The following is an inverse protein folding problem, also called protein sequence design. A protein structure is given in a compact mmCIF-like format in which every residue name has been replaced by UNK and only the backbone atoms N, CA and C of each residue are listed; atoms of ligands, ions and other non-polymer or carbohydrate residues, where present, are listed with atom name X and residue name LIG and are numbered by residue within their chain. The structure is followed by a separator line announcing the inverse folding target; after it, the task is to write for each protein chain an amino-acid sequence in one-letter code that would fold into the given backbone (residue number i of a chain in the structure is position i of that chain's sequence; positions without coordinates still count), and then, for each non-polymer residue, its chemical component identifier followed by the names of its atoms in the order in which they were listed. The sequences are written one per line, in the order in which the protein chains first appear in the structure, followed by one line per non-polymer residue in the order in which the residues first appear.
data_IF_950742480010
#
_entry.id   IF_950742480010
#
_cell.length_a   1.000
_cell.length_b   1.000
_cell.length_c   1.000
_cell.angle_alpha   90.00
_cell.angle_beta   90.00
_cell.angle_gamma   90.00
#
_symmetry.space_group_name_H-M   'P 1'
#
loop_
_entity.id
_entity.type
_entity.pdbx_description
1 polymer ?
#
# COMPACT_ATOMS: atom_id res chain seq x y z
N UNK A 1 -14.57 -20.70 6.31
CA UNK A 1 -13.15 -19.94 7.47
C UNK A 1 -13.00 -18.26 6.91
N UNK A 2 -13.94 -17.72 7.97
CA UNK A 2 -13.22 -16.31 8.06
C UNK A 2 -11.85 -16.43 8.32
N UNK A 3 -10.65 -15.49 7.35
CA UNK A 3 -9.63 -15.72 7.58
C UNK A 3 -9.47 -13.96 8.72
N UNK A 4 -9.30 -13.59 10.02
CA UNK A 4 -8.91 -13.06 10.63
C UNK A 4 -8.31 -12.05 9.88
N UNK A 5 -8.32 -10.72 10.09
CA UNK A 5 -8.09 -9.71 9.22
C UNK A 5 -6.14 -9.41 9.66
N UNK A 6 -6.18 -10.35 10.59
CA UNK A 6 -4.53 -10.30 11.50
C UNK A 6 -3.56 -11.56 10.73
N UNK A 7 -4.05 -12.16 9.50
CA UNK A 7 -3.18 -12.86 9.10
C UNK A 7 -2.54 -12.54 7.82
N UNK A 8 -1.08 -12.28 7.92
CA UNK A 8 -0.58 -11.76 6.67
C UNK A 8 -0.91 -11.93 5.11
N UNK A 9 -1.11 -11.28 4.53
CA UNK A 9 -1.82 -11.52 2.85
C UNK A 9 -1.17 -12.66 2.33
N UNK A 10 -1.45 -13.64 1.60
CA UNK A 10 -0.54 -14.54 0.83
C UNK A 10 -0.73 -14.02 -0.68
N UNK A 11 -0.99 -13.02 -1.09
CA UNK A 11 -0.55 -11.77 -2.05
C UNK A 11 0.17 -10.78 -2.13
N UNK A 12 1.18 -10.49 -2.87
CA UNK A 12 1.89 -9.34 -2.25
C UNK A 12 0.88 -8.21 -2.41
N UNK A 13 0.88 -7.15 -1.55
CA UNK A 13 0.41 -5.94 -1.09
C UNK A 13 1.26 -4.44 -1.70
N UNK A 14 0.68 -3.86 -2.33
CA UNK A 14 1.05 -1.99 -2.22
C UNK A 14 -0.07 -1.33 -1.43
N UNK A 15 0.77 -1.06 -0.17
CA UNK A 15 -0.21 0.04 0.97
C UNK A 15 0.55 1.10 0.25
N UNK A 16 -0.45 2.48 0.06
CA UNK A 16 -0.51 3.86 -0.17
C UNK A 16 -0.76 4.49 0.53
N UNK A 17 -0.46 5.49 1.37
CA UNK A 17 -0.53 5.88 2.32
C UNK A 17 -0.66 8.19 1.91
N UNK A 18 -1.41 8.45 2.22
CA UNK A 18 -1.15 10.23 1.56
C UNK A 18 -0.81 10.84 3.28
N UNK A 19 0.32 11.46 2.67
CA UNK A 19 0.94 12.23 3.95
C UNK A 19 -0.03 13.19 4.85
N UNK A 20 -0.97 13.83 4.25
CA UNK A 20 -2.36 14.62 4.78
C UNK A 20 -3.73 13.95 5.11
N UNK A 21 -2.91 12.74 4.82
CA UNK A 21 -4.69 11.63 4.90
C UNK A 21 -5.52 12.06 6.13
N UNK A 22 -6.51 10.85 6.92
CA UNK A 22 -7.55 11.38 7.76
C UNK A 22 -6.84 11.11 9.21
N UNK A 23 -6.91 11.46 10.01
CA UNK A 23 -6.10 11.05 11.31
C UNK A 23 -5.99 8.88 11.20
N UNK A 24 -7.33 8.39 11.18
CA UNK A 24 -7.24 7.30 11.51
C UNK A 24 -6.67 6.35 10.75
N UNK A 25 -6.58 6.68 9.49
CA UNK A 25 -5.84 6.38 8.22
C UNK A 25 -4.10 5.77 8.66
N UNK A 26 -3.57 7.21 9.22
CA UNK A 26 -2.20 7.66 9.18
C UNK A 26 -1.62 6.73 10.82
N UNK A 27 -2.85 6.57 11.45
CA UNK A 27 -2.45 5.80 13.00
C UNK A 27 -2.28 4.37 12.79
N UNK A 28 -3.23 3.90 11.83
CA UNK A 28 -3.51 2.61 11.27
C UNK A 28 -2.06 2.16 10.71
N UNK A 29 -1.83 3.07 9.75
CA UNK A 29 -0.78 2.68 8.62
C UNK A 29 0.83 1.59 9.23
N UNK A 30 1.25 2.43 10.19
CA UNK A 30 2.55 1.70 10.62
C UNK A 30 1.92 -0.67 11.00
N UNK A 31 0.69 -0.40 11.39
CA UNK A 31 0.26 -1.43 11.83
C UNK A 31 0.15 -2.17 10.80
N UNK A 32 -0.25 -1.95 9.50
CA UNK A 32 -0.50 -2.78 8.64
C UNK A 32 0.91 -2.63 7.78
N UNK A 33 1.92 -1.64 7.94
CA UNK A 33 3.47 -2.16 7.43
C UNK A 33 3.80 -3.37 8.05
N UNK A 34 3.61 -2.93 9.23
CA UNK A 34 3.89 -4.29 9.83
C UNK A 34 3.48 -5.56 9.54
N UNK A 35 2.08 -6.13 9.46
CA UNK A 35 1.87 -7.01 9.17
C UNK A 35 1.73 -7.12 7.38
N UNK A 36 2.56 -6.13 6.32
CA UNK A 36 2.74 -6.83 4.87
C UNK A 36 3.47 -8.43 4.52
N UNK A 37 3.05 -9.04 3.56
CA UNK A 37 4.48 -10.26 3.26
C UNK A 37 5.41 -9.50 3.08
N UNK A 38 6.22 -10.69 3.79
CA UNK A 38 8.05 -10.57 3.62
C UNK A 38 8.37 -10.94 2.21
N UNK A 39 7.63 -10.70 1.44
CA UNK A 39 8.44 -10.71 -0.18
C UNK A 39 8.80 -9.38 -0.84
N UNK A 40 10.01 -9.77 -1.78
CA UNK A 40 10.44 -8.77 -2.34
C UNK A 40 9.20 -7.52 -3.53
N UNK A 41 7.83 -7.73 -3.12
CA UNK A 41 7.43 -6.93 -4.32
C UNK A 41 6.24 -6.23 -3.17
N UNK A 42 5.60 -6.73 -2.02
CA UNK A 42 4.80 -5.75 -0.95
C UNK A 42 5.53 -4.88 -0.25
N UNK A 43 4.90 -3.68 0.06
CA UNK A 43 5.48 -2.62 0.53
C UNK A 43 4.45 -1.39 0.75
N UNK A 44 4.94 -0.84 1.96
CA UNK A 44 4.18 0.82 2.10
C UNK A 44 4.52 1.69 0.93
N UNK A 45 4.03 2.59 0.94
CA UNK A 45 4.64 3.56 0.14
C UNK A 45 3.62 5.21 0.79
N UNK A 46 4.36 6.35 1.07
CA UNK A 46 4.05 7.51 1.45
C UNK A 46 3.80 8.16 0.41
N UNK A 47 2.87 8.94 -0.05
CA UNK A 47 2.74 10.00 -1.05
C UNK A 47 2.59 11.36 0.07
N UNK A 48 3.73 12.71 -0.65
CA UNK A 48 4.13 13.75 -0.47
C UNK A 48 3.24 14.44 -0.72
N UNK A 49 2.51 15.58 -0.14
CA UNK A 49 1.78 16.58 -0.59
C UNK A 49 0.52 16.27 -1.07
N UNK A 50 -0.07 15.44 -0.57
CA UNK A 50 -1.33 15.16 -0.51
C UNK A 50 -2.40 14.42 0.26
N UNK A 51 -3.72 14.83 0.05
CA UNK A 51 -4.28 14.09 0.87
C UNK A 51 -5.02 12.75 0.54
N UNK A 52 -6.33 12.63 1.45
CA UNK A 52 -7.15 11.06 1.26
C UNK A 52 -7.29 11.32 -0.03
N UNK A 53 -8.06 11.82 -1.08
CA UNK A 53 -8.82 12.07 -2.34
C UNK A 53 -7.39 11.88 -3.41
N UNK A 54 -5.99 12.29 -3.10
CA UNK A 54 -5.12 12.34 -4.07
C UNK A 54 -5.14 13.36 -5.23
N UNK A 55 -6.15 13.79 -5.54
CA UNK A 55 -6.64 14.67 -6.48
C UNK A 55 -5.58 15.41 -7.23
N UNK A 56 -4.81 15.74 -6.22
CA UNK A 56 -2.94 16.93 -6.69
C UNK A 56 -2.12 15.92 -6.82
N UNK A 57 -2.09 14.15 -7.04
CA UNK A 57 -0.70 13.99 -6.99
C UNK A 57 -1.27 12.41 -7.56
N UNK A 58 -2.37 12.47 -7.99
CA UNK A 58 -2.75 11.30 -9.41
C UNK A 58 -1.86 10.67 -10.59
N UNK A 59 -0.62 11.42 -10.63
CA UNK A 59 0.58 11.15 -11.51
C UNK A 59 1.63 9.93 -10.55
N UNK A 60 1.90 10.72 -9.66
CA UNK A 60 2.75 9.78 -8.06
C UNK A 60 1.43 8.40 -8.30
N UNK A 61 0.60 8.35 -7.63
CA UNK A 61 -0.38 7.18 -7.15
C UNK A 61 0.00 6.59 -8.47
N UNK A 62 -0.28 6.69 -9.86
CA UNK A 62 0.01 6.12 -11.04
C UNK A 62 1.16 5.20 -10.86
N UNK A 63 2.33 5.57 -10.98
CA UNK A 63 3.39 5.52 -10.92
C UNK A 63 4.15 4.83 -9.20
N UNK A 64 3.23 4.71 -8.75
CA UNK A 64 3.61 3.46 -8.08
C UNK A 64 2.62 2.40 -8.10
N UNK A 65 1.58 2.76 -8.44
CA UNK A 65 0.44 1.28 -8.51
C UNK A 65 0.86 0.63 -9.96
N UNK A 66 1.01 1.09 -11.35
CA UNK A 66 1.61 0.40 -12.10
C UNK A 66 2.70 -0.27 -12.23
N UNK A 67 3.91 0.17 -11.60
CA UNK A 67 4.69 -1.15 -11.87
C UNK A 67 4.92 -1.75 -10.33
N UNK A 68 3.87 -1.56 -9.38
CA UNK A 68 3.59 -2.88 -8.66
C UNK A 68 2.82 -3.97 -9.44
N UNK A 69 1.99 -3.62 -9.81
CA UNK A 69 1.05 -4.25 -10.98
C UNK A 69 2.11 -5.17 -11.68
N UNK A 70 2.47 -4.99 -12.26
CA UNK A 70 3.47 -5.68 -13.24
C UNK A 70 4.25 -6.68 -12.78
N UNK A 71 4.75 -6.60 -11.55
CA UNK A 71 5.65 -7.38 -10.93
C UNK A 71 5.05 -8.70 -10.16
N UNK A 72 3.82 -7.77 -9.81
CA UNK A 72 2.72 -8.91 -8.95
C UNK A 72 2.01 -10.11 -9.92
N UNK A 73 1.67 -9.52 -11.23
CA UNK A 73 0.79 -10.34 -12.04
C UNK A 73 1.85 -11.02 -13.09
N UNK A 74 3.59 -10.63 -13.04
CA UNK A 74 4.38 -11.49 -13.81
C UNK A 74 4.64 -12.62 -12.78
N UNK A 75 4.74 -13.08 -12.14
CA UNK A 75 5.17 -14.03 -10.93
C UNK A 75 6.86 -13.38 -10.26
N UNK A 76 7.17 -12.41 -10.28
CA UNK A 76 8.39 -11.97 -10.42
C UNK A 76 8.40 -11.04 -8.73
N UNK A 77 7.81 -12.12 -7.44
CA UNK A 77 8.06 -11.84 -6.36
C UNK A 77 8.68 -12.70 -5.48
#
# INVERSE_FOLDING_TARGET
MMKAFGSRPDMPVLDVVAERDFPQVLDIAPKRAATLPRDACSKQVLIAGTDHYMDNRQKELVAAIVPFLARAFAGQY
#
